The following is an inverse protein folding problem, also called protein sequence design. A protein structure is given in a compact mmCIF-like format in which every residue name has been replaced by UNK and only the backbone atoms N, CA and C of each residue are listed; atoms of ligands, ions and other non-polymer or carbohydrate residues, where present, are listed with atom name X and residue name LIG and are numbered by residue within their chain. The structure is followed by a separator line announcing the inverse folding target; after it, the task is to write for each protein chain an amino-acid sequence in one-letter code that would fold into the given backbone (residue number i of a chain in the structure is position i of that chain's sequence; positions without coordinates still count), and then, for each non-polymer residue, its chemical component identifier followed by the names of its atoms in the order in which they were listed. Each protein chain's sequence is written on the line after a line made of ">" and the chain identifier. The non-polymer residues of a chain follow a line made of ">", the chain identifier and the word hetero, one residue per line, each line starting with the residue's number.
data_IF_662590122165
#
_entry.id   IF_662590122165
#
_cell.length_a   1.000
_cell.length_b   1.000
_cell.length_c   1.000
_cell.angle_alpha   90.00
_cell.angle_beta   90.00
_cell.angle_gamma   90.00
#
_symmetry.space_group_name_H-M   'P 1'
#
loop_
_entity.id
_entity.type
_entity.pdbx_description
1 polymer ?
#
# COMPACT_ATOMS: atom_id res chain seq x y z
N UNK A 1 27.35 -18.89 -6.47
CA UNK A 1 26.73 -18.81 -5.06
C UNK A 1 26.55 -17.41 -4.38
N UNK A 2 25.87 -16.67 -4.83
CA UNK A 2 25.49 -15.35 -4.21
C UNK A 2 24.32 -15.88 -3.00
N UNK A 3 25.01 -15.30 -1.66
CA UNK A 3 24.67 -15.71 -0.21
C UNK A 3 23.42 -14.84 -0.21
N UNK A 4 22.23 -15.31 -0.27
CA UNK A 4 20.84 -14.12 -0.38
C UNK A 4 21.07 -14.09 1.57
N UNK A 5 21.42 -12.79 1.94
CA UNK A 5 21.55 -12.39 3.00
C UNK A 5 19.70 -11.92 3.53
N UNK A 6 18.98 -13.03 4.21
CA UNK A 6 17.63 -12.69 4.48
C UNK A 6 17.98 -11.44 5.42
N UNK A 7 16.91 -10.72 5.41
CA UNK A 7 16.77 -9.43 5.72
C UNK A 7 16.18 -9.61 7.08
N UNK A 8 16.51 -10.18 7.95
CA UNK A 8 16.11 -10.49 9.25
C UNK A 8 15.64 -9.52 10.10
N UNK A 9 14.71 -9.41 10.73
CA UNK A 9 13.97 -8.50 11.72
C UNK A 9 15.07 -7.86 12.98
N UNK A 10 15.39 -7.13 13.16
CA UNK A 10 15.93 -7.05 14.79
C UNK A 10 15.44 -7.15 15.68
N UNK A 11 14.27 -6.45 15.78
CA UNK A 11 13.26 -6.35 16.71
C UNK A 11 11.43 -6.77 16.33
N UNK A 12 11.03 -7.12 17.56
CA UNK A 12 9.36 -7.55 17.31
C UNK A 12 8.80 -6.35 16.88
N UNK A 13 8.00 -6.06 15.92
CA UNK A 13 7.02 -5.11 15.34
C UNK A 13 5.55 -5.57 16.14
N UNK A 14 4.78 -4.60 16.37
CA UNK A 14 3.52 -4.50 16.51
C UNK A 14 2.60 -3.70 15.80
N UNK A 15 1.53 -4.69 15.25
CA UNK A 15 0.21 -4.16 14.70
C UNK A 15 -0.59 -3.42 15.50
N UNK A 16 -1.06 -2.04 15.65
CA UNK A 16 -1.60 -1.43 15.97
C UNK A 16 -2.85 -1.02 14.93
N UNK A 17 -2.90 -1.03 13.98
CA UNK A 17 -4.63 -1.33 13.13
C UNK A 17 -3.58 -1.43 11.51
N UNK A 18 -4.60 -2.37 10.75
CA UNK A 18 -4.94 -2.39 9.52
C UNK A 18 -5.83 -2.29 8.54
N UNK A 19 -5.39 -1.95 7.53
CA UNK A 19 -7.10 -1.76 6.65
C UNK A 19 -6.24 -2.58 5.05
N UNK A 20 -7.57 -2.62 4.24
CA UNK A 20 -7.06 -3.55 2.73
C UNK A 20 -8.31 -2.73 1.82
N UNK A 21 -8.07 -2.34 0.68
CA UNK A 21 -8.75 -2.09 0.11
C UNK A 21 -8.75 -2.58 -1.72
N UNK A 22 -10.17 -2.45 -2.21
CA UNK A 22 -10.29 -3.52 -3.36
C UNK A 22 -11.02 -2.44 -4.20
N UNK A 23 -10.64 -2.08 -5.68
CA UNK A 23 -11.59 -1.58 -6.35
C UNK A 23 -11.42 -2.16 -7.83
N UNK A 24 -12.25 -2.80 -8.16
CA UNK A 24 -12.78 -3.00 -9.54
C UNK A 24 -12.22 -4.36 -10.34
N UNK A 25 -11.94 -5.43 -8.36
CA UNK A 25 -11.39 -6.60 -9.06
C UNK A 25 -12.99 -7.57 -9.31
N UNK A 26 -14.11 -6.98 -9.27
CA UNK A 26 -15.51 -7.69 -9.19
C UNK A 26 -15.36 -8.33 -7.95
N UNK A 27 -15.05 -7.84 -6.61
CA UNK A 27 -15.25 -8.95 -5.45
C UNK A 27 -16.80 -7.48 -4.40
N UNK A 28 -16.93 -8.63 -4.59
CA UNK A 28 -18.21 -7.36 -2.95
C UNK A 28 -17.68 -6.23 -2.46
N UNK A 29 -16.47 -6.83 -1.88
CA UNK A 29 -15.38 -5.88 -1.25
C UNK A 29 -14.65 -4.55 -2.01
N UNK A 30 -15.54 -4.93 -3.38
CA UNK A 30 -14.61 -3.49 -4.06
C UNK A 30 -15.46 -1.81 -3.58
N UNK A 31 -14.59 -1.06 -3.36
CA UNK A 31 -14.69 -0.03 -2.76
C UNK A 31 -15.06 1.26 -3.97
N UNK A 32 -15.78 2.38 -3.25
CA UNK A 32 -15.82 3.47 -4.32
C UNK A 32 -15.22 4.73 -3.97
N UNK A 33 -14.24 4.84 -4.93
CA UNK A 33 -12.50 5.64 -4.50
C UNK A 33 -12.94 6.82 -3.99
N UNK A 34 -12.47 7.32 -3.23
CA UNK A 34 -12.26 8.59 -2.25
C UNK A 34 -11.92 9.93 -3.19
N UNK A 35 -13.00 10.48 -3.40
CA UNK A 35 -12.59 12.01 -4.41
C UNK A 35 -11.31 12.62 -3.73
N UNK A 36 -9.90 12.44 -4.69
CA UNK A 36 -8.53 12.85 -4.34
C UNK A 36 -8.35 14.15 -5.29
N UNK A 37 -8.25 15.01 -4.68
CA UNK A 37 -8.01 16.45 -6.26
C UNK A 37 -6.31 16.15 -6.40
N UNK A 38 -6.73 16.45 -7.87
CA UNK A 38 -5.26 16.26 -8.50
C UNK A 38 -5.45 14.51 -8.98
N UNK A 39 -6.18 13.84 -8.55
CA UNK A 39 -5.64 12.30 -8.30
C UNK A 39 -6.78 11.68 -9.38
N UNK A 40 -7.49 11.83 -10.56
CA UNK A 40 -8.49 11.68 -11.23
C UNK A 40 -8.50 10.84 -12.19
N UNK A 41 -7.25 10.24 -12.27
CA UNK A 41 -6.93 9.35 -13.70
C UNK A 41 -6.81 7.97 -13.37
N UNK A 42 -6.58 7.23 -12.13
CA UNK A 42 -5.90 6.29 -11.57
C UNK A 42 -6.38 5.97 -10.12
N UNK A 43 -6.51 4.48 -9.82
CA UNK A 43 -7.26 4.53 -8.65
C UNK A 43 -5.64 4.23 -7.67
N UNK A 44 -4.80 4.52 -8.18
CA UNK A 44 -3.82 4.00 -7.46
C UNK A 44 -3.50 5.19 -6.04
N UNK A 45 -3.62 6.33 -6.50
CA UNK A 45 -3.84 7.36 -5.21
C UNK A 45 -4.62 7.27 -4.12
N UNK A 46 -5.82 7.66 -4.80
CA UNK A 46 -7.10 6.94 -4.04
C UNK A 46 -7.00 6.12 -3.44
N UNK A 47 -6.45 4.52 -3.64
CA UNK A 47 -6.20 4.08 -2.74
C UNK A 47 -5.64 3.87 -1.77
N UNK A 48 -4.44 4.22 -1.74
CA UNK A 48 -3.45 4.51 -1.12
C UNK A 48 -3.48 5.55 0.06
N UNK A 49 -4.11 6.45 -0.33
CA UNK A 49 -5.36 7.11 0.64
C UNK A 49 -5.94 6.56 1.07
N UNK A 50 -6.82 5.62 0.69
CA UNK A 50 -8.16 5.35 1.34
C UNK A 50 -7.56 4.39 3.07
N UNK A 51 -6.30 3.38 2.58
CA UNK A 51 -5.93 1.91 3.59
C UNK A 51 -5.49 3.00 4.53
N UNK A 52 -4.48 4.15 4.19
CA UNK A 52 -3.84 5.13 4.83
C UNK A 52 -4.76 5.51 5.65
N UNK A 53 -5.69 6.33 5.40
CA UNK A 53 -6.63 7.33 6.24
C UNK A 53 -7.44 6.21 7.14
N UNK A 54 -8.02 5.49 7.12
CA UNK A 54 -8.70 4.20 7.51
C UNK A 54 -7.78 4.00 8.74
N UNK A 55 -6.03 3.66 8.53
CA UNK A 55 -5.00 2.92 10.04
C UNK A 55 -4.78 4.87 10.57
N UNK A 56 -4.62 5.81 10.16
CA UNK A 56 -4.31 7.18 10.99
C UNK A 56 -5.56 7.66 11.49
N UNK A 57 -6.91 7.11 11.01
CA UNK A 57 -8.20 7.76 11.39
C UNK A 57 -8.58 6.47 12.75
N UNK A 58 -8.55 5.61 12.73
CA UNK A 58 -8.76 4.47 13.22
C UNK A 58 -7.89 4.32 14.57
N UNK A 59 -6.35 4.96 14.71
CA UNK A 59 -5.16 5.42 15.68
C UNK A 59 -4.93 6.86 15.42
N UNK A 60 -5.58 7.27 16.01
CA UNK A 60 -4.56 8.79 15.23
C UNK A 60 -3.35 8.86 16.42
N UNK A 61 -2.46 9.64 16.23
CA UNK A 61 -1.77 9.76 16.43
C UNK A 61 -0.45 11.20 16.57
N UNK A 62 0.48 11.53 17.08
CA UNK A 62 0.96 12.49 16.28
C UNK A 62 1.96 12.12 14.73
N UNK A 63 1.65 13.05 13.92
CA UNK A 63 2.31 13.41 12.78
C UNK A 63 3.62 12.98 12.46
N UNK A 64 4.50 14.30 13.08
CA UNK A 64 5.72 14.29 13.27
C UNK A 64 6.33 12.63 13.64
N UNK A 65 5.70 12.19 14.55
CA UNK A 65 6.39 10.79 14.79
C UNK A 65 6.08 9.68 14.02
N UNK A 66 4.88 9.98 13.02
CA UNK A 66 4.81 8.95 12.08
C UNK A 66 6.09 8.76 10.62
N UNK A 67 6.49 8.14 10.63
CA UNK A 67 7.23 7.58 9.17
C UNK A 67 6.24 6.88 8.57
N UNK A 68 6.57 6.90 7.06
CA UNK A 68 5.62 6.29 5.86
C UNK A 68 6.26 5.21 5.09
N UNK A 69 6.12 4.00 4.70
CA UNK A 69 6.76 3.31 3.59
C UNK A 69 5.64 2.81 2.67
N UNK A 70 5.51 3.44 1.53
CA UNK A 70 5.41 2.71 0.42
C UNK A 70 5.90 2.03 -0.70
N UNK A 71 5.06 0.44 -0.73
CA UNK A 71 5.50 -0.21 -1.78
C UNK A 71 4.86 -0.14 -3.24
N UNK A 72 5.55 -0.37 -3.98
CA UNK A 72 4.67 -0.86 -4.99
C UNK A 72 5.44 -0.95 -6.63
N UNK A 73 5.42 -1.81 -6.81
CA UNK A 73 6.63 -2.42 -8.35
C UNK A 73 6.08 -1.77 -9.38
N UNK A 74 5.38 -1.12 -9.90
CA UNK A 74 4.94 -0.38 -11.11
C UNK A 74 4.45 0.79 -10.85
N UNK A 75 4.20 1.27 -10.01
CA UNK A 75 3.41 2.35 -9.58
C UNK A 75 2.64 3.01 -10.23
N UNK A 76 2.01 4.41 -10.16
CA UNK A 76 0.64 4.86 -11.10
C UNK A 76 1.02 4.88 -12.89
N UNK A 77 0.83 3.26 -13.35
CA UNK A 77 1.18 2.89 -14.55
C UNK A 77 -0.20 3.43 -15.31
N UNK A 78 -1.48 3.63 -14.93
CA UNK A 78 -2.58 3.93 -15.29
C UNK A 78 -2.03 5.58 -15.89
N UNK A 79 -1.69 6.54 -14.77
CA UNK A 79 -1.41 7.62 -15.59
C UNK A 79 -0.23 7.84 -16.01
N UNK A 80 1.05 7.20 -16.03
CA UNK A 80 1.85 6.83 -16.29
C UNK A 80 2.07 6.81 -18.07
N UNK A 81 0.83 6.10 -18.02
CA UNK A 81 0.52 5.56 -19.63
C UNK A 81 0.17 6.54 -20.76
N UNK A 82 -1.01 7.29 -19.64
CA UNK A 82 -2.11 8.25 -19.94
C UNK A 82 -1.37 9.38 -20.49
N UNK A 83 -0.06 9.72 -19.44
CA UNK A 83 0.70 10.71 -19.86
C UNK A 83 1.60 10.34 -21.01
N UNK A 84 2.14 9.85 -21.45
CA UNK A 84 2.80 9.32 -22.46
C UNK A 84 1.80 9.08 -23.53
N UNK A 85 1.02 8.63 -23.61
CA UNK A 85 0.32 8.80 -25.39
C UNK A 85 -0.31 10.35 -25.21
N UNK A 86 -0.45 11.01 -24.17
CA UNK A 86 -0.65 12.51 -24.33
C UNK A 86 0.46 13.24 -24.63
N UNK A 87 1.36 12.77 -24.90
CA UNK A 87 2.89 13.32 -25.24
C UNK A 87 2.89 12.97 -26.70
N UNK A 88 2.77 12.11 -26.66
CA UNK A 88 3.36 10.87 -28.29
C UNK A 88 2.21 11.72 -29.50
N UNK A 89 0.88 11.68 -29.07
CA UNK A 89 -0.19 12.55 -29.68
C UNK A 89 0.25 14.26 -29.70
N UNK A 90 0.59 14.89 -29.13
CA UNK A 90 0.91 16.35 -29.27
C UNK A 90 -0.07 17.21 -28.07
N UNK A 91 -0.77 16.24 -27.12
CA UNK A 91 -1.61 16.71 -26.46
C UNK A 91 -1.21 16.91 -25.28
N UNK A 92 -0.34 17.69 -25.06
CA UNK A 92 0.29 17.68 -23.39
C UNK A 92 -0.10 18.82 -22.39
N UNK A 93 -1.43 19.05 -22.40
CA UNK A 93 -2.21 19.48 -22.31
C UNK A 93 -2.45 19.94 -20.48
N UNK A 94 -1.57 19.10 -19.57
CA UNK A 94 -1.70 18.80 -18.52
C UNK A 94 -0.20 18.28 -18.13
N UNK A 95 1.03 19.09 -17.69
CA UNK A 95 2.36 18.66 -17.73
C UNK A 95 2.54 18.14 -15.69
N UNK A 96 0.91 17.91 -15.60
CA UNK A 96 1.12 17.56 -13.61
C UNK A 96 1.06 16.41 -14.08
N UNK A 97 0.45 15.87 -15.04
CA UNK A 97 0.16 14.26 -15.17
C UNK A 97 1.66 13.55 -14.84
N UNK A 98 2.58 13.90 -15.44
CA UNK A 98 4.00 13.38 -15.58
C UNK A 98 4.42 13.04 -13.28
N UNK A 99 4.27 13.83 -13.11
CA UNK A 99 4.97 14.64 -11.54
C UNK A 99 3.95 13.99 -10.89
N UNK A 100 2.01 13.84 -11.15
CA UNK A 100 0.91 12.45 -10.12
C UNK A 100 1.47 10.93 -10.83
N UNK A 101 1.93 10.68 -11.65
CA UNK A 101 2.87 9.55 -12.19
C UNK A 101 3.32 8.70 -11.05
N UNK A 102 4.10 9.93 -10.64
CA UNK A 102 5.28 8.96 -9.24
C UNK A 102 4.89 8.35 -8.29
N UNK A 103 4.76 7.25 -7.60
CA UNK A 103 4.00 6.29 -6.79
C UNK A 103 4.34 7.25 -5.59
N UNK A 104 5.57 8.28 -5.22
CA UNK A 104 5.42 8.97 -4.26
C UNK A 104 4.48 10.18 -4.08
N UNK A 105 4.06 10.55 -5.14
CA UNK A 105 2.54 11.81 -5.26
C UNK A 105 2.04 11.90 -4.13
N UNK A 106 1.48 10.78 -3.38
CA UNK A 106 0.02 10.52 -2.82
C UNK A 106 0.85 10.90 -1.12
N UNK A 107 1.78 10.54 -0.81
CA UNK A 107 2.32 10.64 0.03
C UNK A 107 2.85 12.54 0.15
N UNK A 108 2.88 12.78 -0.47
CA UNK A 108 3.07 14.68 -0.28
C UNK A 108 1.20 15.17 -0.14
N UNK A 109 0.48 14.14 -0.21
CA UNK A 109 -1.23 14.83 -0.18
C UNK A 109 -0.98 14.37 1.21
N UNK A 110 -0.69 13.04 1.80
CA UNK A 110 -0.95 12.11 3.35
C UNK A 110 -0.38 13.21 3.92
N UNK A 111 0.92 13.58 3.77
CA UNK A 111 2.04 14.81 5.00
C UNK A 111 1.23 15.89 5.13
N UNK A 112 0.72 16.38 3.97
CA UNK A 112 0.08 17.65 4.55
C UNK A 112 -1.36 17.54 5.15
N UNK A 113 -2.06 16.30 5.47
CA UNK A 113 -3.19 16.50 5.49
C UNK A 113 -3.59 15.87 7.40
N UNK A 114 -2.22 14.71 7.56
CA UNK A 114 -2.13 13.88 8.50
C UNK A 114 -0.92 14.23 9.48
N UNK A 115 -0.74 15.83 8.64
CA UNK A 115 0.70 16.39 9.40
C UNK A 115 1.87 15.48 9.46
N UNK A 116 2.24 14.74 9.22
CA UNK A 116 3.25 13.41 8.64
C UNK A 116 4.47 14.27 8.39
N UNK A 117 5.50 14.82 8.96
CA UNK A 117 6.95 15.68 8.72
C UNK A 117 7.64 14.26 9.08
N UNK A 118 7.54 13.02 9.56
CA UNK A 118 8.72 12.21 9.49
C UNK A 118 9.08 11.17 8.29
N UNK A 119 10.16 10.58 8.19
CA UNK A 119 10.43 10.04 6.72
C UNK A 119 9.60 9.14 5.90
N UNK A 120 9.37 9.37 5.08
CA UNK A 120 8.57 9.28 4.04
C UNK A 120 9.24 8.41 2.64
N UNK A 121 8.94 7.41 1.97
CA UNK A 121 9.69 6.15 1.10
C UNK A 121 8.82 5.42 0.32
N UNK A 122 9.01 5.43 -1.09
CA UNK A 122 8.23 4.26 -2.07
C UNK A 122 9.66 3.43 -2.37
N UNK A 123 9.25 2.45 -2.20
CA UNK A 123 10.26 1.39 -3.24
C UNK A 123 9.24 0.78 -4.29
N UNK A 124 10.11 0.36 -5.21
CA UNK A 124 9.86 -0.58 -6.10
C UNK A 124 11.19 -1.53 -6.18
N UNK A 125 10.32 -3.05 -5.92
CA UNK A 125 11.14 -3.99 -5.90
C UNK A 125 10.32 -5.46 -6.31
N UNK A 126 11.05 -6.30 -7.28
CA UNK A 126 10.97 -7.38 -7.31
C UNK A 126 10.77 -8.61 -6.47
N UNK A 127 11.35 -8.41 -5.27
CA UNK A 127 11.26 -9.67 -4.22
C UNK A 127 10.40 -8.99 -3.67
N UNK A 128 9.65 -9.75 -1.83
CA UNK A 128 8.56 -9.87 -1.11
C UNK A 128 8.81 -8.65 -0.30
N UNK A 129 7.51 -7.43 -1.25
CA UNK A 129 7.09 -6.44 -0.89
C UNK A 129 6.96 -6.20 0.71
N UNK A 130 6.26 -7.14 1.47
CA UNK A 130 6.34 -7.38 3.00
C UNK A 130 7.26 -7.14 3.39
N UNK A 131 8.34 -8.22 3.36
CA UNK A 131 10.00 -8.65 3.96
C UNK A 131 10.59 -7.30 4.38
N UNK A 132 10.33 -6.31 2.84
CA UNK A 132 11.30 -4.99 2.97
C UNK A 132 10.36 -3.87 3.42
N UNK A 133 9.50 -4.04 3.55
CA UNK A 133 8.42 -2.53 4.35
C UNK A 133 8.39 -3.08 5.63
N UNK A 134 8.67 -4.07 6.33
CA UNK A 134 8.67 -4.86 7.61
C UNK A 134 10.21 -4.51 7.90
N UNK A 135 10.86 -4.65 7.49
CA UNK A 135 12.68 -4.49 7.50
C UNK A 135 12.98 -2.90 7.50
N UNK A 136 11.96 -1.80 6.77
CA UNK A 136 12.24 -0.89 6.57
C UNK A 136 12.02 -0.33 8.26
N UNK A 137 10.53 -0.75 8.58
CA UNK A 137 10.13 -0.41 9.65
C UNK A 137 10.67 -0.47 10.89
N UNK A 138 11.21 -1.61 10.73
CA UNK A 138 11.75 -1.86 11.86
C UNK A 138 13.32 -1.25 12.09
N UNK A 139 13.62 -0.85 11.00
CA UNK A 139 14.94 -0.31 10.82
C UNK A 139 14.45 1.11 11.36
N UNK A 140 13.54 1.88 11.09
CA UNK A 140 13.29 3.62 11.37
C UNK A 140 12.72 3.54 12.68
N UNK A 141 12.26 2.39 13.09
CA UNK A 141 11.93 2.65 14.76
C UNK A 141 13.09 2.25 15.84
N UNK A 142 13.56 1.25 15.22
CA UNK A 142 15.31 1.17 16.34
C UNK A 142 16.43 2.80 16.02
N UNK A 143 16.08 3.37 14.70
CA UNK A 143 16.85 4.06 14.57
C UNK A 143 16.89 5.74 15.16
N UNK A 144 15.80 5.87 14.85
CA UNK A 144 14.88 7.15 15.37
C UNK A 144 13.98 7.43 15.97
N UNK A 145 14.46 7.69 17.54
CA UNK A 145 13.90 7.19 19.06
C UNK A 145 12.24 8.59 18.69
N UNK A 146 12.77 9.49 17.99
CA UNK A 146 11.32 10.26 18.06
C UNK A 146 10.58 9.87 16.98
N UNK A 147 10.53 8.57 16.45
CA UNK A 147 9.23 7.86 15.32
C UNK A 147 8.33 7.00 16.58
N UNK A 148 7.66 7.09 17.12
CA UNK A 148 6.74 6.24 17.59
C UNK A 148 6.09 5.20 16.87
N UNK A 149 5.76 5.43 15.55
CA UNK A 149 5.30 4.40 14.79
C UNK A 149 5.48 4.68 12.77
N UNK A 150 4.99 3.88 12.32
CA UNK A 150 5.67 3.58 10.83
C UNK A 150 4.21 2.92 9.96
N UNK A 151 3.36 3.47 9.34
CA UNK A 151 2.49 3.12 8.56
C UNK A 151 3.23 2.64 7.27
N UNK A 152 3.47 1.09 7.21
CA UNK A 152 3.85 0.56 5.73
C UNK A 152 2.54 0.43 5.10
N UNK A 153 2.08 0.66 3.31
CA UNK A 153 1.37 -0.09 2.94
C UNK A 153 2.18 -0.47 1.09
N UNK A 154 1.27 -1.19 0.64
CA UNK A 154 1.41 -1.46 -0.37
C UNK A 154 0.12 -1.11 -1.69
N UNK A 155 0.85 -0.50 -2.86
CA UNK A 155 -0.80 -0.60 -3.96
C UNK A 155 -0.05 -1.52 -5.34
N UNK A 156 -0.87 -2.47 -5.68
CA UNK A 156 -0.81 -3.37 -6.68
C UNK A 156 -2.05 -2.62 -7.44
N UNK A 157 -1.42 -2.16 -9.11
CA UNK A 157 -2.54 -1.69 -10.47
C UNK A 157 -3.04 -3.52 -11.15
N UNK A 158 -3.56 -4.03 -11.38
CA UNK A 158 -3.75 -4.58 -12.96
C UNK A 158 -2.98 -4.24 -13.84
N UNK A 159 -3.31 -2.95 -13.95
CA UNK A 159 -2.16 -1.87 -15.77
C UNK A 159 -2.76 -2.55 -16.86
N UNK A 160 -2.22 -1.57 -17.34
CA UNK A 160 -2.23 -1.85 -19.25
C UNK A 160 -1.61 -3.42 -19.77
N UNK A 161 -1.67 -3.15 -21.42
CA UNK A 161 -1.25 -4.58 -21.94
C UNK A 161 -0.04 -4.17 -21.79
N UNK A 162 0.83 -2.92 -22.07
CA UNK A 162 2.06 -2.31 -21.67
C UNK A 162 2.35 -2.60 -20.63
N UNK A 163 1.47 -2.76 -19.20
CA UNK A 163 2.09 -3.25 -18.36
C UNK A 163 2.46 -4.75 -17.65
N UNK A 164 1.67 -5.51 -18.69
CA UNK A 164 1.39 -7.29 -18.43
C UNK A 164 3.20 -7.71 -19.29
N UNK A 165 3.28 -6.75 -20.84
CA UNK A 165 4.31 -6.82 -21.62
C UNK A 165 5.74 -5.89 -20.74
N UNK A 166 5.96 -6.02 -19.51
CA UNK A 166 7.29 -5.05 -19.06
C UNK A 166 6.98 -6.35 -17.69
N UNK A 167 5.83 -6.98 -17.32
CA UNK A 167 5.94 -7.82 -16.33
C UNK A 167 6.45 -9.07 -16.85
N UNK A 168 5.79 -9.81 -18.26
CA UNK A 168 6.78 -10.95 -18.94
C UNK A 168 8.11 -10.72 -19.35
N UNK A 169 8.53 -9.58 -19.46
CA UNK A 169 9.97 -9.00 -19.67
C UNK A 169 10.93 -9.57 -17.93
N UNK A 170 10.23 -8.71 -17.48
CA UNK A 170 11.06 -9.02 -15.74
C UNK A 170 10.84 -10.38 -15.35
N UNK A 171 9.95 -10.89 -15.65
CA UNK A 171 9.66 -12.39 -15.42
C UNK A 171 10.46 -13.29 -15.77
N UNK A 172 10.91 -13.62 -17.28
CA UNK A 172 11.88 -14.02 -18.51
C UNK A 172 12.90 -13.81 -17.49
N UNK A 173 13.28 -12.31 -17.49
CA UNK A 173 14.89 -11.86 -16.85
C UNK A 173 15.10 -12.64 -15.12
N UNK A 174 14.16 -12.85 -14.45
CA UNK A 174 13.89 -13.54 -12.87
C UNK A 174 13.73 -14.73 -12.53
N UNK A 175 13.35 -15.33 -13.68
CA UNK A 175 12.37 -16.80 -13.29
C UNK A 175 11.03 -16.96 -13.06
N UNK A 176 10.30 -15.68 -12.94
CA UNK A 176 9.00 -15.43 -12.71
C UNK A 176 8.06 -15.76 -13.06
N UNK A 177 6.84 -16.25 -11.95
CA UNK A 177 6.21 -17.10 -12.87
C UNK A 177 4.48 -16.39 -13.04
N UNK A 178 3.70 -15.98 -13.91
CA UNK A 178 2.88 -15.67 -15.16
C UNK A 178 1.96 -14.64 -14.52
N UNK A 179 1.56 -13.80 -15.11
CA UNK A 179 1.03 -12.66 -15.37
C UNK A 179 0.35 -11.99 -14.37
N UNK A 180 -0.25 -10.32 -13.73
CA UNK A 180 -0.39 -9.88 -13.47
C UNK A 180 -2.18 -10.46 -12.86
N UNK A 181 -2.61 -10.92 -12.01
CA UNK A 181 -4.52 -11.28 -11.79
C UNK A 181 -5.49 -11.07 -11.65
N UNK A 182 -4.95 -8.89 -11.74
CA UNK A 182 -5.93 -8.25 -11.69
C UNK A 182 -6.21 -7.80 -13.13
N UNK A 183 -7.61 -7.85 -13.17
CA UNK A 183 -8.02 -7.21 -14.25
C UNK A 183 -7.59 -5.46 -14.95
N UNK A 184 -6.95 -5.09 -15.92
CA UNK A 184 -6.47 -3.72 -16.56
C UNK A 184 -6.65 -2.52 -15.39
N UNK A 185 -7.90 -2.57 -15.21
CA UNK A 185 -8.44 -1.27 -14.47
C UNK A 185 -8.96 -1.61 -13.43
N UNK A 186 -8.52 -2.73 -12.42
CA UNK A 186 -8.63 -3.46 -11.24
C UNK A 186 -6.73 -2.50 -10.49
N UNK A 187 -7.20 -2.54 -9.21
CA UNK A 187 -6.65 -1.79 -7.76
C UNK A 187 -6.66 -2.98 -6.77
N UNK A 188 -5.38 -3.23 -5.48
CA UNK A 188 -5.90 -3.68 -4.85
C UNK A 188 -4.91 -2.88 -3.58
N UNK A 189 -5.14 -2.36 -2.76
CA UNK A 189 -4.23 -2.01 -1.60
C UNK A 189 -4.15 -2.30 0.07
N UNK A 190 -3.17 -2.38 0.39
CA UNK A 190 -3.04 -2.85 1.99
C UNK A 190 -2.15 -1.57 2.87
N UNK A 191 -3.04 -1.20 4.37
CA UNK A 191 -1.98 -0.78 4.83
C UNK A 191 -1.48 -1.17 6.44
N UNK A 192 -0.46 -1.30 6.82
CA UNK A 192 -0.78 -1.71 8.45
C UNK A 192 0.32 -0.38 9.42
N UNK A 193 -0.56 -0.51 10.45
CA UNK A 193 0.40 1.04 10.57
C UNK A 193 0.81 0.16 12.33
N UNK A 194 2.02 0.45 12.14
CA UNK A 194 3.47 -0.66 13.20
C UNK A 194 3.68 0.53 14.15
N UNK A 195 4.15 0.05 15.37
CA UNK A 195 4.87 0.50 16.36
C UNK A 195 6.06 -0.52 17.06
N UNK A 196 6.49 0.25 18.07
CA UNK A 196 7.47 -0.74 18.82
C UNK A 196 6.93 -1.76 19.71
N UNK A 197 7.48 -3.13 20.07
CA UNK A 197 6.75 -3.85 20.93
C UNK A 197 6.35 -3.21 22.65
N UNK A 198 4.98 -3.53 22.57
CA UNK A 198 4.41 -3.30 23.38
C UNK A 198 3.59 -2.01 23.73
N UNK A 199 3.62 -1.17 22.76
CA UNK A 199 2.82 0.30 22.00
C UNK A 199 1.54 -0.56 21.95
N UNK A 200 0.62 -0.99 22.90
CA UNK A 200 -0.95 -0.74 22.80
C UNK A 200 -1.50 -1.95 21.80
N UNK A 201 -0.94 -2.96 22.14
CA UNK A 201 -0.43 -4.02 20.06
C UNK A 201 -1.56 -4.92 20.23
N UNK A 202 -2.31 -4.95 18.90
CA UNK A 202 -3.70 -6.15 18.98
C UNK A 202 -2.54 -7.19 18.64
N UNK A 203 -1.35 -7.44 18.12
CA UNK A 203 -0.99 -8.30 17.43
C UNK A 203 0.75 -7.89 17.22
N UNK A 204 1.49 -8.97 17.66
CA UNK A 204 3.03 -8.82 17.24
C UNK A 204 3.35 -9.86 16.05
N UNK A 205 3.98 -8.99 15.06
CA UNK A 205 4.65 -9.78 13.75
C UNK A 205 6.17 -10.61 14.15
N UNK A 206 5.82 -11.93 13.97
CA UNK A 206 7.09 -12.58 14.91
C UNK A 206 8.57 -12.43 13.69
N UNK A 207 9.62 -12.52 14.59
CA UNK A 207 10.57 -12.35 14.19
C UNK A 207 11.13 -13.13 12.58
N UNK A 208 9.93 -13.85 12.22
CA UNK A 208 10.32 -14.89 11.48
C UNK A 208 9.42 -15.10 10.17
N UNK A 209 8.41 -14.51 10.38
CA UNK A 209 7.18 -14.45 9.35
C UNK A 209 7.44 -14.22 7.81
N UNK A 210 8.40 -12.92 7.74
CA UNK A 210 9.14 -13.14 6.84
C UNK A 210 9.74 -14.66 5.53
N UNK A 211 9.57 -15.46 5.89
CA UNK A 211 9.57 -17.11 5.85
C UNK A 211 8.14 -17.30 5.05
N UNK A 212 7.82 -17.09 3.82
CA UNK A 212 6.59 -17.75 3.63
C UNK A 212 6.82 -19.48 3.57
N UNK A 213 6.12 -20.11 4.17
CA UNK A 213 5.56 -21.66 3.23
C UNK A 213 4.75 -22.13 3.06
N UNK A 214 3.95 -20.86 2.47
CA UNK A 214 3.23 -20.87 1.40
C UNK A 214 3.19 -20.64 -0.28
N UNK A 215 2.39 -21.15 -0.74
CA UNK A 215 2.58 -21.25 -2.55
C UNK A 215 3.62 -20.40 -2.89
N UNK A 216 4.44 -20.20 -4.00
CA UNK A 216 5.08 -19.31 -4.04
C UNK A 216 4.42 -18.20 -4.72
N UNK A 217 4.85 -17.08 -4.30
CA UNK A 217 4.42 -15.95 -4.11
C UNK A 217 4.96 -15.27 -5.53
N UNK A 218 4.37 -14.46 -6.37
CA UNK A 218 4.50 -13.75 -7.36
C UNK A 218 5.41 -12.62 -7.12
N UNK A 219 6.64 -12.42 -7.56
CA UNK A 219 7.88 -11.16 -6.95
C UNK A 219 7.11 -9.82 -7.05
N UNK A 220 7.42 -9.07 -6.52
CA UNK A 220 7.17 -7.67 -6.07
C UNK A 220 5.48 -7.85 -5.71
N UNK A 221 4.49 -8.66 -5.94
CA UNK A 221 3.04 -8.50 -5.92
C UNK A 221 3.26 -8.35 -4.13
N UNK A 222 1.91 -7.34 -3.62
CA UNK A 222 1.37 -7.12 -2.74
C UNK A 222 0.98 -8.15 -1.69
N UNK A 223 0.23 -9.41 -2.35
CA UNK A 223 -0.57 -10.10 -1.59
C UNK A 223 -0.06 -10.87 -0.50
N UNK A 224 1.05 -10.56 0.42
CA UNK A 224 1.62 -11.13 1.77
C UNK A 224 1.37 -9.90 2.33
N UNK A 225 1.14 -8.74 2.22
CA UNK A 225 1.12 -7.45 2.90
C UNK A 225 -0.16 -7.61 2.90
N UNK A 226 -1.16 -7.79 1.70
CA UNK A 226 -2.88 -7.44 1.65
C UNK A 226 -3.42 -8.75 3.04
N UNK A 227 -2.82 -10.17 3.33
CA UNK A 227 -2.97 -11.07 3.77
C UNK A 227 -3.09 -10.99 5.68
N UNK A 228 -1.66 -10.42 5.20
CA UNK A 228 -1.26 -9.61 6.79
C UNK A 228 -2.39 -8.67 7.66
N UNK A 229 -2.76 -7.60 6.40
CA UNK A 229 -3.74 -6.31 6.54
C UNK A 229 -4.85 -7.22 7.26
N UNK A 230 -5.63 -7.97 6.50
CA UNK A 230 -6.69 -8.76 6.20
C UNK A 230 -6.72 -9.60 7.56
N UNK A 231 -5.81 -10.08 8.35
CA UNK A 231 -5.61 -10.67 9.51
C UNK A 231 -5.99 -10.05 10.55
N UNK A 232 -5.35 -8.62 10.65
CA UNK A 232 -5.73 -7.43 11.20
C UNK A 232 -6.38 -6.80 11.33
N UNK A 233 -6.92 -6.70 10.56
CA UNK A 233 -8.57 -5.32 10.10
C UNK A 233 -9.27 -5.70 10.81
N UNK A 234 -10.13 -4.66 11.22
CA UNK A 234 -11.09 -5.13 12.14
C UNK A 234 -12.30 -5.22 11.19
N UNK A 235 -12.90 -5.89 12.12
CA UNK A 235 -14.41 -6.37 11.15
C UNK A 235 -15.48 -4.45 11.19
N UNK A 236 -15.45 -4.27 9.95
CA UNK A 236 -16.45 -2.54 9.64
C UNK A 236 -17.36 -2.92 10.27
N UNK A 237 -18.34 -2.21 11.23
CA UNK A 237 -19.28 -2.26 11.86
C UNK A 237 -20.32 -1.32 11.22
N UNK A 238 -20.52 -2.11 9.60
CA UNK A 238 -21.66 -1.36 9.00
C UNK A 238 -23.43 -1.50 8.83
N UNK A 239 -23.25 -2.60 10.30
CA UNK A 239 -24.75 -2.70 10.96
C UNK A 239 -25.27 -2.09 12.11
N UNK A 240 -24.80 -0.89 12.79
CA UNK A 240 -25.50 -0.03 13.39
C UNK A 240 -25.68 1.44 12.75
N UNK A 241 -27.00 1.52 11.94
CA UNK A 241 -27.88 2.32 11.88
C UNK A 241 -29.00 1.84 10.94
N UNK A 242 -29.93 0.89 11.50
CA UNK A 242 -31.53 0.55 11.33
C UNK A 242 -31.97 0.16 12.52
N UNK A 243 -32.01 1.04 13.26
CA UNK A 243 -33.46 1.12 14.34
C UNK A 243 -33.16 1.67 15.31
N UNK A 244 -33.98 3.13 14.83
CA UNK A 244 -34.56 4.36 15.92
C UNK A 244 -35.77 4.61 15.29
N UNK A 245 -36.88 3.91 15.57
CA UNK A 245 -38.06 4.88 15.86
C UNK A 245 -38.85 5.70 15.32
N UNK A 246 -40.34 5.40 14.42
CA UNK A 246 -41.42 5.97 14.19
C UNK A 246 -42.35 5.32 15.10
N UNK A 247 -42.53 5.39 16.48
CA UNK A 247 -43.81 5.43 17.32
C UNK A 247 -44.11 6.81 18.01
N UNK A 248 -45.55 7.34 17.90
CA UNK A 248 -46.25 7.77 18.35
C UNK A 248 -45.92 9.72 17.66
N UNK A 249 -46.57 10.45 17.38
CA UNK A 249 -48.06 10.61 17.35
C UNK A 249 -48.93 10.97 16.03
#
# INVERSE_FOLDING_TARGET
>A
MTTTHGTALRSSLSVLTAATATHNTGRDEDIALPKLPGFVESAFSPLAYEVSSRCLTARPGDGDRTAVALASLTGDTTTADLASRRMVSGRVHNPLLFMQATANSVLGHMSREFGITGQMFSISTLDDPLTELLAMADLLLEDDPELDRVLVLAVELGGSERVAAVHRELAAAHGAGPEPALPAAAGLAAAVLLGRPGATARAQVPVGSAGSTGPARRPGSIQGLFELATAHAEPSDENETETHTHAHQ
#
